data_IF_323776290935
#
_entry.id   IF_323776290935
#
_cell.length_a   1.000
_cell.length_b   1.000
_cell.length_c   1.000
_cell.angle_alpha   90.00
_cell.angle_beta   90.00
_cell.angle_gamma   90.00
#
_symmetry.space_group_name_H-M   'P 1'
#
loop_
_entity.id
_entity.type
_entity.pdbx_description
1 polymer ?
#
# COMPACT_ATOMS: atom_id res chain seq x y z
N UNK A 1 32.95 -11.72 -22.10
CA UNK A 1 33.80 -11.02 -22.87
C UNK A 1 32.80 -10.98 -23.78
N UNK A 2 32.02 -11.77 -24.60
CA UNK A 2 31.08 -11.98 -25.68
C UNK A 2 30.08 -11.14 -25.98
N UNK A 3 29.43 -10.72 -24.60
CA UNK A 3 28.27 -9.47 -24.68
C UNK A 3 28.77 -8.52 -25.01
N UNK A 4 30.17 -7.76 -24.77
CA UNK A 4 30.97 -6.62 -24.90
C UNK A 4 31.62 -6.72 -26.79
N UNK A 5 31.48 -7.83 -27.20
CA UNK A 5 32.13 -8.03 -28.77
C UNK A 5 30.67 -7.50 -29.44
N UNK A 6 29.49 -8.29 -28.89
CA UNK A 6 28.33 -8.19 -29.48
C UNK A 6 27.72 -6.48 -29.34
N UNK A 7 27.89 -6.43 -28.14
CA UNK A 7 27.42 -4.71 -27.88
C UNK A 7 28.37 -3.42 -28.08
N UNK A 8 29.48 -3.44 -28.84
CA UNK A 8 30.35 -2.35 -28.66
C UNK A 8 30.18 -1.04 -28.01
N UNK A 9 29.07 -0.84 -28.33
CA UNK A 9 28.53 0.80 -28.11
C UNK A 9 27.90 1.10 -26.17
N UNK A 10 27.67 -0.38 -25.89
CA UNK A 10 27.10 -0.57 -24.44
C UNK A 10 27.80 0.00 -23.26
N UNK A 11 27.17 0.78 -22.31
CA UNK A 11 28.25 1.39 -21.53
C UNK A 11 28.48 -0.08 -20.39
N UNK A 12 29.46 -0.34 -20.04
CA UNK A 12 30.08 -1.08 -18.85
C UNK A 12 29.90 -1.09 -17.54
N UNK A 13 29.22 -1.66 -16.80
CA UNK A 13 28.94 -1.41 -15.61
C UNK A 13 29.91 -3.18 -14.83
N UNK A 14 30.77 -2.93 -13.79
CA UNK A 14 31.18 -3.66 -13.36
C UNK A 14 30.27 -3.78 -12.20
N UNK A 15 30.26 -5.54 -11.52
CA UNK A 15 29.50 -5.51 -10.76
C UNK A 15 29.71 -6.13 -9.56
N UNK A 16 31.71 -6.16 -9.93
CA UNK A 16 32.42 -6.68 -8.99
C UNK A 16 32.33 -7.88 -7.73
N UNK A 17 31.91 -8.52 -9.07
CA UNK A 17 31.26 -10.05 -7.72
C UNK A 17 30.09 -9.98 -7.10
N UNK A 18 29.25 -9.04 -7.64
CA UNK A 18 28.01 -9.06 -7.10
C UNK A 18 26.82 -9.65 -7.64
N UNK A 19 26.10 -9.92 -6.72
CA UNK A 19 24.67 -10.44 -7.50
C UNK A 19 23.53 -9.30 -8.47
N UNK A 20 23.50 -9.59 -9.58
CA UNK A 20 22.81 -8.64 -10.32
C UNK A 20 21.25 -9.28 -10.33
N UNK A 21 20.79 -8.54 -10.26
CA UNK A 21 18.77 -9.05 -9.57
C UNK A 21 17.77 -7.48 -10.12
N UNK A 22 16.70 -8.48 -10.52
CA UNK A 22 15.36 -6.77 -10.91
C UNK A 22 15.62 -6.20 -9.62
N UNK A 23 15.07 -4.95 -9.49
CA UNK A 23 15.06 -4.04 -8.10
C UNK A 23 13.65 -4.28 -7.93
N UNK A 24 13.83 -4.27 -6.47
CA UNK A 24 12.42 -4.56 -5.37
C UNK A 24 11.64 -3.98 -5.48
N UNK A 25 9.91 -4.37 -5.48
CA UNK A 25 9.15 -3.25 -5.75
C UNK A 25 8.25 -3.95 -3.97
N UNK A 26 8.02 -2.46 -3.39
CA UNK A 26 7.07 -2.12 -2.39
C UNK A 26 5.66 -1.93 -2.76
N UNK A 27 4.98 -2.99 -2.29
CA UNK A 27 3.53 -3.03 -2.68
C UNK A 27 2.21 -2.48 -1.83
N UNK A 28 3.21 -1.27 -0.81
CA UNK A 28 2.10 -0.91 -0.34
C UNK A 28 3.29 -0.17 0.98
N UNK A 29 3.07 1.36 0.90
CA UNK A 29 4.21 2.37 1.55
C UNK A 29 2.91 3.85 1.81
N UNK A 30 3.60 4.49 2.56
CA UNK A 30 2.81 5.96 2.83
C UNK A 30 4.40 7.04 2.80
N UNK A 31 4.42 7.27 1.87
CA UNK A 31 4.94 8.12 0.88
C UNK A 31 5.00 9.43 2.08
N UNK A 32 4.05 9.76 2.67
CA UNK A 32 4.10 10.97 3.61
C UNK A 32 4.40 10.98 5.10
N UNK A 33 4.76 9.41 5.68
CA UNK A 33 5.48 9.00 6.71
C UNK A 33 6.70 9.05 6.85
N UNK A 34 7.40 9.75 5.91
CA UNK A 34 8.93 9.91 6.00
C UNK A 34 9.56 10.97 7.17
N UNK A 35 8.59 11.82 6.87
CA UNK A 35 8.91 13.35 7.98
C UNK A 35 8.48 12.65 9.51
N UNK A 36 7.66 11.21 9.74
CA UNK A 36 7.10 11.16 10.93
C UNK A 36 9.01 10.44 11.96
N UNK A 37 9.66 10.12 11.00
CA UNK A 37 10.98 9.93 11.61
C UNK A 37 11.70 10.70 12.82
N UNK A 38 11.45 10.34 14.10
CA UNK A 38 12.16 11.23 14.72
C UNK A 38 11.37 12.18 15.41
N UNK A 39 9.84 12.48 15.11
CA UNK A 39 9.02 12.94 15.68
C UNK A 39 8.46 12.81 16.79
N UNK A 40 8.36 13.90 18.07
CA UNK A 40 7.74 13.29 19.28
C UNK A 40 6.80 14.37 19.30
N UNK A 41 5.93 13.71 19.75
CA UNK A 41 4.01 14.60 20.28
C UNK A 41 4.17 13.92 21.41
N UNK A 42 3.61 15.39 22.11
CA UNK A 42 3.25 16.03 23.26
C UNK A 42 2.43 14.89 23.60
N UNK A 43 2.84 14.05 24.95
CA UNK A 43 1.45 13.44 25.84
C UNK A 43 1.11 12.00 25.17
N UNK A 44 1.57 11.81 23.58
CA UNK A 44 1.29 10.82 22.95
C UNK A 44 1.92 9.59 23.68
N UNK A 45 1.19 9.03 24.32
CA UNK A 45 1.47 7.72 24.60
C UNK A 45 0.13 6.44 24.17
N UNK A 46 -0.12 5.70 23.13
CA UNK A 46 -1.19 5.05 22.58
C UNK A 46 -1.02 3.82 23.42
N UNK A 47 -2.39 3.29 23.51
CA UNK A 47 -2.59 2.38 24.16
C UNK A 47 -3.45 1.36 23.39
N UNK A 48 -3.86 1.68 22.05
CA UNK A 48 -5.14 1.19 21.17
C UNK A 48 -3.99 1.67 19.98
N UNK A 49 -5.08 0.68 18.59
CA UNK A 49 -4.46 1.33 17.19
C UNK A 49 -4.98 2.32 16.82
N UNK A 50 -6.33 2.58 17.45
CA UNK A 50 -7.26 3.67 16.86
C UNK A 50 -6.45 4.91 17.30
N UNK A 51 -5.78 4.78 18.93
CA UNK A 51 -5.01 6.06 19.30
C UNK A 51 -3.83 6.25 18.70
N UNK A 52 -3.05 5.29 18.40
CA UNK A 52 -1.68 5.46 17.03
C UNK A 52 -2.79 6.30 16.08
N UNK A 53 -3.41 5.93 14.66
CA UNK A 53 -3.98 6.40 14.34
C UNK A 53 -4.46 7.78 14.21
N UNK A 54 -4.95 8.33 15.12
CA UNK A 54 -5.39 9.39 15.90
C UNK A 54 -4.70 10.04 16.46
N UNK A 55 -3.55 9.98 17.31
CA UNK A 55 -2.70 10.88 18.04
C UNK A 55 -1.64 11.11 17.06
N UNK A 56 -1.17 9.98 15.96
CA UNK A 56 -0.02 10.34 15.12
C UNK A 56 -0.37 10.23 13.56
N UNK A 57 -0.62 9.49 12.97
CA UNK A 57 -1.24 9.63 11.57
C UNK A 57 -1.90 10.37 10.96
N UNK A 58 -2.91 10.75 11.58
CA UNK A 58 -4.22 12.01 11.93
C UNK A 58 -3.58 13.22 12.04
N UNK A 59 -2.74 12.88 12.68
CA UNK A 59 -1.96 14.36 13.24
C UNK A 59 -1.10 14.75 11.98
N UNK A 60 -0.07 13.98 11.55
CA UNK A 60 0.56 14.14 10.48
C UNK A 60 -0.09 14.88 9.46
N UNK A 61 -1.20 13.93 8.95
CA UNK A 61 -1.93 14.35 7.91
C UNK A 61 -2.65 15.59 7.46
N UNK A 62 -3.38 16.00 8.44
CA UNK A 62 -3.86 17.29 8.81
C UNK A 62 -2.78 18.32 9.02
N UNK A 63 -1.73 18.02 9.00
CA UNK A 63 -0.65 19.37 9.09
C UNK A 63 0.37 19.16 7.58
N UNK A 64 0.17 18.33 6.60
CA UNK A 64 0.90 18.29 5.48
C UNK A 64 0.31 19.02 3.99
N UNK A 65 1.03 20.50 4.14
CA UNK A 65 0.79 20.80 2.72
C UNK A 65 1.23 20.26 1.78
N UNK A 66 1.60 20.77 0.60
CA UNK A 66 2.19 20.62 -0.74
C UNK A 66 3.32 20.45 -0.65
N UNK A 67 4.15 21.84 0.15
CA UNK A 67 5.54 21.62 0.28
C UNK A 67 6.31 20.47 1.60
N UNK A 68 5.51 19.91 2.35
CA UNK A 68 5.81 19.59 3.30
C UNK A 68 5.37 17.79 2.68
N UNK A 69 4.53 17.45 1.65
CA UNK A 69 4.07 16.10 0.97
C UNK A 69 5.32 16.39 0.39
N UNK A 70 5.87 16.71 -1.17
CA UNK A 70 6.89 16.83 -1.58
C UNK A 70 8.28 16.71 -0.87
N UNK A 71 8.47 17.18 0.14
CA UNK A 71 9.35 17.11 1.50
C UNK A 71 9.79 15.50 1.54
N UNK A 72 8.36 14.73 2.03
CA UNK A 72 8.22 13.56 2.49
C UNK A 72 8.70 13.01 0.95
N UNK A 73 8.24 13.27 -0.08
CA UNK A 73 8.29 12.37 -1.02
C UNK A 73 9.90 11.95 -1.46
N UNK A 74 10.47 13.34 -1.20
CA UNK A 74 11.81 13.25 -2.07
C UNK A 74 12.93 12.07 -0.91
N UNK A 75 12.32 12.38 0.59
CA UNK A 75 13.41 11.79 1.42
C UNK A 75 13.07 10.19 1.37
N UNK A 76 11.74 10.08 1.18
CA UNK A 76 10.92 8.68 1.25
C UNK A 76 11.72 7.49 -0.38
N UNK A 77 11.71 8.43 -1.57
CA UNK A 77 12.25 7.81 -2.78
C UNK A 77 13.60 7.96 -2.70
N UNK A 78 14.36 8.59 -2.34
CA UNK A 78 15.95 8.39 -1.81
C UNK A 78 16.29 6.95 -1.22
N UNK A 79 15.65 7.08 0.25
CA UNK A 79 16.14 5.98 0.89
C UNK A 79 15.57 4.89 0.46
N UNK A 80 14.06 4.36 -0.69
CA UNK A 80 13.99 3.13 -1.12
C UNK A 80 14.82 3.17 -2.23
N UNK A 81 15.37 3.80 -2.82
CA UNK A 81 16.80 3.99 -4.14
C UNK A 81 17.71 3.17 -3.19
N UNK A 82 18.53 3.71 -2.07
CA UNK A 82 19.22 3.02 -1.49
C UNK A 82 19.14 1.68 -0.81
N UNK A 83 17.99 1.20 -1.09
CA UNK A 83 17.52 0.04 -0.66
C UNK A 83 16.92 -0.85 -1.51
N UNK A 84 17.29 -0.28 -2.46
CA UNK A 84 17.21 -1.17 -4.31
C UNK A 84 15.57 -1.31 -4.48
N UNK A 85 14.89 -0.64 -4.14
CA UNK A 85 13.46 -0.60 -4.22
C UNK A 85 13.52 0.46 -5.68
N UNK A 86 12.99 0.31 -6.77
CA UNK A 86 12.71 0.63 -7.92
C UNK A 86 11.15 0.90 -8.51
N UNK A 87 10.34 0.41 -7.89
CA UNK A 87 9.30 0.69 -7.90
C UNK A 87 7.98 0.76 -6.33
N UNK A 88 7.08 1.70 -6.16
CA UNK A 88 6.23 2.05 -5.21
C UNK A 88 4.88 1.87 -5.34
N UNK A 89 3.98 1.68 -4.43
CA UNK A 89 2.79 1.52 -4.61
C UNK A 89 2.51 2.62 -3.12
N UNK A 90 2.31 3.77 -3.60
CA UNK A 90 1.88 4.74 -2.42
C UNK A 90 0.36 4.84 -1.92
N UNK A 91 0.07 4.93 -0.95
CA UNK A 91 -1.27 4.90 -0.33
C UNK A 91 -1.15 6.47 0.54
N UNK A 92 -1.85 7.22 -0.36
CA UNK A 92 -1.18 8.83 0.18
C UNK A 92 -2.61 9.75 0.89
N UNK A 93 -1.81 10.14 2.38
CA UNK A 93 -3.24 11.30 2.80
C UNK A 93 -2.29 12.38 3.28
N UNK A 94 -3.26 13.41 2.97
CA UNK A 94 -2.31 15.17 3.32
C UNK A 94 -3.63 16.07 3.30
N UNK A 95 -4.40 15.65 4.45
CA UNK A 95 -5.89 16.42 4.85
C UNK A 95 -5.66 18.04 5.06
N UNK A 96 -4.30 18.74 5.21
CA UNK A 96 -4.09 19.94 5.38
C UNK A 96 -4.27 20.51 3.87
N UNK A 97 -3.89 20.18 2.72
CA UNK A 97 -3.76 20.58 1.11
C UNK A 97 -4.21 18.83 0.13
N UNK A 98 -5.31 18.79 0.45
CA UNK A 98 -5.73 17.44 -0.36
C UNK A 98 -5.31 17.82 -2.13
N UNK A 99 -6.01 18.89 -2.53
CA UNK A 99 -5.78 18.83 -4.42
C UNK A 99 -4.36 18.94 -4.95
N UNK A 100 -4.15 18.05 -5.93
CA UNK A 100 -2.86 18.27 -6.56
C UNK A 100 -1.79 17.81 -5.57
N UNK A 101 -1.95 16.54 -4.16
CA UNK A 101 -0.87 16.00 -4.00
C UNK A 101 -0.77 15.00 -4.36
N UNK A 102 -1.06 14.10 -5.52
CA UNK A 102 -0.84 13.13 -5.78
C UNK A 102 0.44 13.42 -7.10
N UNK A 103 0.09 14.42 -7.35
CA UNK A 103 1.16 15.28 -8.84
C UNK A 103 2.44 15.59 -8.24
N UNK A 104 2.34 16.14 -6.74
CA UNK A 104 3.81 16.73 -6.68
C UNK A 104 4.37 15.22 -6.42
N UNK A 105 3.82 14.11 -5.44
CA UNK A 105 4.49 12.89 -5.45
C UNK A 105 5.08 12.27 -6.92
N UNK A 106 4.11 12.80 -7.95
CA UNK A 106 4.43 12.21 -9.05
C UNK A 106 5.61 13.04 -10.14
N UNK A 107 5.60 14.37 -9.44
CA UNK A 107 6.93 15.15 -9.82
C UNK A 107 8.00 14.71 -9.13
N UNK A 108 7.93 14.29 -8.50
CA UNK A 108 9.39 13.98 -7.69
C UNK A 108 9.81 12.23 -7.93
N UNK A 109 8.90 11.85 -7.93
CA UNK A 109 8.74 10.54 -8.64
C UNK A 109 9.52 9.95 -9.99
N UNK A 110 9.12 10.86 -11.06
CA UNK A 110 9.69 10.75 -11.81
C UNK A 110 11.20 11.65 -12.31
N UNK A 111 11.47 12.79 -10.96
CA UNK A 111 12.35 12.87 -11.16
C UNK A 111 13.54 12.26 -10.69
N UNK A 112 13.52 11.41 -9.77
CA UNK A 112 14.62 10.39 -9.06
C UNK A 112 14.05 9.01 -10.23
N UNK A 113 13.51 8.56 -10.96
CA UNK A 113 13.47 8.09 -11.72
C UNK A 113 12.60 6.78 -11.54
N UNK A 114 11.92 6.73 -10.06
CA UNK A 114 11.12 5.95 -9.28
C UNK A 114 10.07 5.35 -10.26
N UNK A 115 9.55 4.24 -10.32
CA UNK A 115 8.47 3.71 -10.85
C UNK A 115 7.34 4.14 -10.24
N UNK A 116 6.17 4.68 -9.87
CA UNK A 116 4.98 4.77 -8.55
C UNK A 116 3.71 4.32 -9.31
N UNK A 117 2.84 3.81 -8.22
CA UNK A 117 1.91 3.70 -8.61
C UNK A 117 0.97 4.54 -7.80
N UNK A 118 -0.13 5.63 -7.47
CA UNK A 118 -0.27 6.26 -6.70
C UNK A 118 -1.56 6.36 -6.39
N UNK A 119 -2.11 6.51 -5.34
CA UNK A 119 -3.54 7.01 -4.98
C UNK A 119 -3.78 8.10 -3.73
N UNK A 120 -4.92 8.80 -3.73
CA UNK A 120 -5.15 9.32 -2.25
C UNK A 120 -6.30 8.49 -1.36
N UNK A 121 -5.77 8.34 0.31
CA UNK A 121 -6.85 8.10 0.94
C UNK A 121 -7.99 8.95 1.38
N UNK A 122 -9.53 8.19 0.40
CA UNK A 122 -10.71 8.19 0.78
C UNK A 122 -10.82 8.05 2.32
N UNK A 123 -11.30 8.97 2.61
CA UNK A 123 -11.97 8.80 4.19
C UNK A 123 -13.38 10.00 4.90
N UNK A 124 -13.95 9.95 5.58
CA UNK A 124 -14.90 10.73 5.72
C UNK A 124 -14.75 11.43 7.36
N UNK A 125 -13.35 10.90 7.61
CA UNK A 125 -12.94 11.62 9.31
C UNK A 125 -12.63 12.80 9.38
N UNK A 126 -12.49 13.63 8.35
CA UNK A 126 -12.21 15.22 8.22
C UNK A 126 -13.12 16.17 7.58
N UNK A 127 -14.82 15.38 7.46
CA UNK A 127 -16.42 16.05 7.16
C UNK A 127 -16.16 15.66 5.50
N UNK A 128 -17.33 15.99 5.23
CA UNK A 128 -18.09 15.64 3.63
C UNK A 128 -16.88 16.53 2.85
N UNK A 129 -16.28 17.71 3.23
CA UNK A 129 -15.50 18.78 2.14
C UNK A 129 -14.21 17.78 2.04
N UNK A 130 -13.60 17.21 2.95
CA UNK A 130 -12.41 16.67 2.46
C UNK A 130 -12.59 15.22 2.19
N UNK A 131 -14.03 14.86 2.12
CA UNK A 131 -14.02 13.04 1.85
C UNK A 131 -14.16 13.37 -0.11
N UNK A 132 -15.14 14.67 -0.61
CA UNK A 132 -15.20 14.70 -1.40
C UNK A 132 -14.27 15.34 -2.47
N UNK A 133 -13.24 16.25 -1.62
CA UNK A 133 -12.04 16.51 -2.49
C UNK A 133 -10.98 15.33 -2.59
N UNK A 134 -10.85 14.44 -1.57
CA UNK A 134 -9.92 13.24 -1.57
C UNK A 134 -10.64 12.35 -3.05
N UNK A 135 -11.74 12.32 -3.04
CA UNK A 135 -12.62 11.40 -4.46
C UNK A 135 -11.95 12.30 -5.38
N UNK A 136 -12.10 13.55 -6.00
CA UNK A 136 -11.58 14.34 -6.83
C UNK A 136 -10.49 14.13 -6.80
N UNK A 137 -9.65 14.12 -6.15
CA UNK A 137 -7.93 14.30 -6.15
C UNK A 137 -7.41 12.82 -6.79
N UNK A 138 -8.40 11.28 -6.35
CA UNK A 138 -7.93 9.89 -6.93
C UNK A 138 -8.23 10.68 -8.52
N UNK A 139 -9.62 10.87 -8.92
CA UNK A 139 -10.45 11.30 -9.89
C UNK A 139 -8.79 11.89 -11.20
N UNK A 140 -9.12 13.21 -10.55
CA UNK A 140 -7.77 14.34 -11.51
C UNK A 140 -6.85 12.96 -11.82
N UNK A 141 -5.84 12.40 -10.35
CA UNK A 141 -4.68 11.84 -11.03
C UNK A 141 -4.71 10.52 -12.30
N UNK A 142 -6.21 9.95 -11.90
CA UNK A 142 -6.17 9.20 -12.44
C UNK A 142 -6.66 9.31 -14.46
N UNK A 143 -7.52 10.45 -14.38
CA UNK A 143 -7.46 11.22 -15.90
C UNK A 143 -5.93 11.93 -16.05
N UNK A 144 -5.34 12.24 -15.51
CA UNK A 144 -4.02 12.44 -16.47
C UNK A 144 -2.89 11.42 -16.30
N UNK A 145 -2.95 10.44 -15.47
CA UNK A 145 -2.37 9.07 -16.28
C UNK A 145 -2.75 8.35 -17.03
N UNK A 146 -4.40 8.30 -17.33
CA UNK A 146 -4.79 8.32 -18.68
C UNK A 146 -4.75 9.12 -20.13
N UNK A 147 -4.41 10.49 -19.98
CA UNK A 147 -3.98 11.26 -21.01
C UNK A 147 -2.69 11.31 -20.78
N UNK A 148 -1.80 11.13 -20.13
CA UNK A 148 -0.49 10.87 -20.33
C UNK A 148 0.08 9.33 -19.72
N UNK A 149 -0.18 8.22 -20.95
CA UNK A 149 0.31 6.95 -20.64
C UNK A 149 1.83 7.12 -20.37
N UNK A 150 1.90 6.51 -19.32
CA UNK A 150 3.56 6.07 -19.03
C UNK A 150 3.90 4.70 -18.46
N UNK A 151 5.30 4.53 -18.70
CA UNK A 151 5.78 2.97 -17.80
C UNK A 151 6.61 3.64 -16.02
N UNK A 152 6.21 4.40 -15.90
CA UNK A 152 7.46 5.48 -14.76
C UNK A 152 5.71 5.43 -13.81
N UNK A 153 4.24 5.66 -14.19
CA UNK A 153 3.24 6.24 -13.67
C UNK A 153 2.04 5.16 -13.91
N UNK A 154 1.39 5.04 -12.53
CA UNK A 154 0.46 4.54 -12.42
C UNK A 154 -0.28 4.82 -11.62
N UNK A 155 -1.65 4.79 -11.45
CA UNK A 155 -3.03 5.15 -10.72
C UNK A 155 -3.70 4.13 -10.16
N UNK A 156 -4.17 4.25 -8.87
CA UNK A 156 -5.43 3.26 -8.25
C UNK A 156 -6.33 4.44 -7.91
N UNK A 157 -7.45 3.88 -7.22
CA UNK A 157 -8.42 4.73 -6.29
C UNK A 157 -8.04 4.35 -5.11
N UNK A 158 -7.80 5.27 -4.12
CA UNK A 158 -7.35 5.12 -2.25
C UNK A 158 -8.70 5.32 -2.10
N UNK A 159 -8.45 4.48 -0.47
CA UNK A 159 -9.50 4.47 0.31
C UNK A 159 -8.95 4.14 1.87
N UNK A 160 -9.00 4.76 3.03
CA UNK A 160 -8.34 4.97 4.07
C UNK A 160 -8.62 3.33 4.63
N UNK A 161 -9.75 3.44 5.36
CA UNK A 161 -10.22 2.15 6.19
C UNK A 161 -11.23 2.01 6.11
N UNK A 162 -12.49 0.84 6.30
CA UNK A 162 -13.90 0.59 6.21
C UNK A 162 -14.37 2.05 7.06
N UNK A 163 -13.80 1.51 8.72
CA UNK A 163 -13.93 1.86 9.54
C UNK A 163 -14.53 3.82 9.59
N UNK A 164 -14.00 4.84 8.48
CA UNK A 164 -13.66 5.71 8.30
C UNK A 164 -14.18 6.21 6.71
N UNK A 165 -14.78 5.10 6.10
CA UNK A 165 -15.61 5.56 4.89
C UNK A 165 -16.88 5.26 5.10
N UNK A 166 -17.97 5.72 4.97
CA UNK A 166 -19.45 5.57 4.94
C UNK A 166 -19.74 4.74 3.69
N UNK A 167 -20.97 3.73 4.02
CA UNK A 167 -21.36 3.57 2.19
C UNK A 167 -21.62 4.58 1.39
N UNK A 168 -22.34 5.74 1.49
CA UNK A 168 -22.48 6.62 0.65
C UNK A 168 -21.32 7.10 0.03
N UNK A 169 -19.97 7.28 0.73
CA UNK A 169 -18.76 7.74 0.23
C UNK A 169 -18.22 6.25 -0.41
N UNK A 170 -18.34 5.64 -0.11
CA UNK A 170 -18.35 3.90 -0.89
C UNK A 170 -18.86 4.19 -2.71
N UNK A 171 -20.18 4.38 -2.88
CA UNK A 171 -20.97 4.52 -3.99
C UNK A 171 -20.41 5.81 -4.79
N UNK A 172 -20.13 6.59 -3.94
CA UNK A 172 -19.12 8.10 -4.64
C UNK A 172 -17.72 7.25 -5.80
N UNK A 173 -17.10 6.68 -4.43
CA UNK A 173 -16.04 6.43 -5.18
C UNK A 173 -16.00 5.05 -6.21
N UNK A 174 -16.83 4.25 -5.84
CA UNK A 174 -17.64 3.28 -7.41
C UNK A 174 -17.58 3.90 -8.60
N UNK A 175 -18.27 5.07 -8.26
CA UNK A 175 -19.22 5.89 -9.39
C UNK A 175 -17.94 6.98 -10.01
N UNK A 176 -17.09 7.45 -8.89
CA UNK A 176 -16.29 8.30 -9.57
C UNK A 176 -14.93 7.54 -10.26
N UNK A 177 -14.42 5.83 -9.98
CA UNK A 177 -13.48 5.24 -10.79
C UNK A 177 -14.16 4.70 -11.90
N UNK A 178 -15.91 4.27 -11.61
CA UNK A 178 -16.22 3.61 -13.29
C UNK A 178 -15.42 2.52 -13.69
N UNK A 179 -14.63 1.89 -12.82
CA UNK A 179 -14.10 0.39 -13.13
C UNK A 179 -13.14 0.99 -14.11
N UNK A 180 -12.55 1.82 -13.75
CA UNK A 180 -11.24 2.24 -14.53
C UNK A 180 -9.96 1.53 -13.71
N UNK A 181 -10.27 1.77 -12.98
CA UNK A 181 -8.83 1.43 -12.56
C UNK A 181 -8.76 0.45 -10.79
N UNK A 182 -7.94 -0.31 -9.99
CA UNK A 182 -8.01 -1.01 -9.15
C UNK A 182 -8.36 -0.12 -7.69
N UNK A 183 -8.85 -0.74 -6.75
CA UNK A 183 -8.87 -0.06 -5.54
C UNK A 183 -7.46 -0.45 -4.38
N UNK A 184 -7.07 0.48 -4.09
CA UNK A 184 -6.43 0.31 -2.61
C UNK A 184 -7.00 0.47 -1.72
N UNK A 185 -6.74 -0.07 -0.33
CA UNK A 185 -7.28 0.39 0.62
C UNK A 185 -6.67 -0.86 2.13
N UNK A 186 -6.96 -0.21 3.22
CA UNK A 186 -6.52 -0.95 4.31
C UNK A 186 -7.93 -1.63 4.64
N UNK A 187 -7.92 -2.92 4.89
CA UNK A 187 -8.37 -4.32 5.51
C UNK A 187 -8.39 -4.76 6.63
N UNK A 188 -9.38 -4.99 7.48
CA UNK A 188 -9.37 -5.78 8.83
C UNK A 188 -7.66 -5.44 8.99
N UNK A 189 -7.72 -4.77 9.61
CA UNK A 189 -5.84 -4.01 10.10
C UNK A 189 -5.95 -4.35 11.70
N UNK A 190 -6.67 -3.42 12.36
CA UNK A 190 -7.57 -3.90 13.49
C UNK A 190 -8.75 -4.53 14.12
N UNK A 191 -9.31 -4.82 14.99
CA UNK A 191 -10.30 -5.76 15.28
C UNK A 191 -11.79 -4.26 15.31
N UNK A 192 -11.06 -3.22 15.58
CA UNK A 192 -11.87 -1.89 15.08
C UNK A 192 -12.96 -2.21 14.12
N UNK A 193 -11.74 -1.95 12.79
CA UNK A 193 -12.63 -2.15 11.21
C UNK A 193 -13.58 -3.47 11.15
N UNK A 194 -13.29 -4.74 11.84
CA UNK A 194 -14.37 -5.52 11.69
C UNK A 194 -15.64 -5.28 12.47
N UNK A 195 -15.32 -4.60 13.97
CA UNK A 195 -16.61 -4.20 14.82
C UNK A 195 -17.71 -2.93 14.16
N UNK A 196 -16.81 -2.17 13.41
CA UNK A 196 -17.10 -1.17 12.91
C UNK A 196 -18.47 -1.57 12.05
N UNK A 197 -17.67 -2.07 10.90
CA UNK A 197 -18.29 -3.15 9.89
C UNK A 197 -19.44 -4.02 10.05
N UNK A 198 -19.25 -4.68 11.37
CA UNK A 198 -20.93 -5.24 12.08
C UNK A 198 -21.74 -4.49 12.10
N UNK A 199 -21.02 -3.46 13.29
CA UNK A 199 -21.84 -2.79 14.37
C UNK A 199 -23.07 -2.17 13.00
N UNK A 200 -22.51 -0.89 12.55
CA UNK A 200 -22.75 0.04 11.57
C UNK A 200 -23.41 -0.66 10.26
N UNK A 201 -23.36 -1.44 9.67
CA UNK A 201 -23.70 -1.91 8.63
C UNK A 201 -23.77 -3.43 8.66
N UNK A 202 -23.83 -4.27 9.57
CA UNK A 202 -24.46 -5.49 9.58
C UNK A 202 -23.62 -6.65 8.52
N UNK A 203 -22.27 -6.20 8.21
CA UNK A 203 -21.37 -6.58 7.08
C UNK A 203 -20.04 -6.59 7.59
N UNK A 204 -19.16 -7.97 7.22
CA UNK A 204 -18.09 -8.11 7.62
C UNK A 204 -17.09 -7.07 6.55
N UNK A 205 -15.92 -6.38 6.98
CA UNK A 205 -15.03 -5.49 5.50
C UNK A 205 -15.28 -5.80 4.21
N UNK A 206 -14.83 -7.44 4.26
CA UNK A 206 -14.61 -7.65 2.67
C UNK A 206 -16.07 -7.81 2.28
N UNK A 207 -17.04 -8.06 2.71
CA UNK A 207 -18.10 -8.56 2.41
C UNK A 207 -18.92 -7.14 1.79
N UNK A 208 -18.33 -6.23 3.00
CA UNK A 208 -19.09 -4.49 2.71
C UNK A 208 -18.53 -4.49 1.00
N UNK A 209 -17.12 -4.52 1.04
CA UNK A 209 -16.12 -4.07 -0.08
C UNK A 209 -16.97 -4.51 -1.73
N UNK A 210 -17.44 -5.72 -1.29
CA UNK A 210 -18.14 -6.89 -2.25
C UNK A 210 -19.35 -5.86 -2.34
N UNK A 211 -20.01 -5.69 -1.91
CA UNK A 211 -21.49 -5.11 -1.84
C UNK A 211 -21.44 -3.94 -2.69
N UNK A 212 -19.97 -2.95 -2.25
CA UNK A 212 -19.91 -1.74 -3.32
C UNK A 212 -18.76 -1.77 -4.27
N UNK A 213 -18.63 -3.20 -4.76
CA UNK A 213 -18.01 -3.14 -6.38
C UNK A 213 -16.35 -2.98 -6.26
N UNK A 214 -16.08 -3.07 -5.45
CA UNK A 214 -14.53 -2.37 -5.22
C UNK A 214 -13.41 -3.57 -5.11
N UNK A 215 -13.99 -4.96 -4.44
CA UNK A 215 -13.06 -6.26 -5.26
C UNK A 215 -13.02 -6.67 -6.93
N UNK A 216 -11.99 -6.69 -6.92
CA UNK A 216 -11.35 -7.04 -8.32
C UNK A 216 -9.82 -7.68 -8.14
N UNK A 217 -9.74 -8.84 -9.76
CA UNK A 217 -8.25 -8.60 -10.06
C UNK A 217 -7.30 -6.97 -10.37
N UNK A 218 -7.31 -6.22 -9.87
CA UNK A 218 -6.65 -5.23 -10.40
C UNK A 218 -6.41 -4.31 -8.16
N UNK A 219 -7.48 -4.51 -8.04
CA UNK A 219 -7.56 -4.30 -6.39
C UNK A 219 -6.81 -4.79 -5.11
N UNK A 220 -6.03 -3.92 -4.18
CA UNK A 220 -5.15 -4.30 -3.12
C UNK A 220 -5.76 -4.18 -1.53
N UNK A 221 -5.94 -5.05 -1.32
CA UNK A 221 -6.16 -5.00 0.19
C UNK A 221 -4.90 -5.10 0.97
N UNK A 222 -5.02 -4.03 1.98
CA UNK A 222 -3.92 -4.15 3.03
C UNK A 222 -4.21 -4.59 3.99
N UNK A 223 -2.93 -5.05 4.49
CA UNK A 223 -2.71 -6.17 6.09
C UNK A 223 -3.56 -7.45 5.80
N UNK A 224 -5.16 -7.62 6.00
CA UNK A 224 -6.12 -8.51 6.10
C UNK A 224 -5.67 -9.71 7.26
N UNK A 225 -5.64 -8.82 8.68
CA UNK A 225 -5.02 -9.41 9.52
C UNK A 225 -6.30 -10.17 10.01
N UNK A 226 -7.35 -9.65 10.54
CA UNK A 226 -8.49 -10.03 10.96
C UNK A 226 -9.50 -10.54 10.33
N UNK A 227 -9.37 -10.87 8.75
CA UNK A 227 -10.18 -11.96 7.57
C UNK A 227 -10.48 -13.19 8.30
N UNK A 228 -11.23 -13.98 8.26
CA UNK A 228 -12.27 -14.62 8.47
C UNK A 228 -11.93 -15.24 7.04
N UNK A 229 -12.01 -16.76 7.39
CA UNK A 229 -12.61 -17.97 6.08
C UNK A 229 -13.53 -17.73 5.04
N UNK A 230 -14.27 -17.27 5.46
CA UNK A 230 -15.84 -16.96 4.28
C UNK A 230 -15.20 -15.18 3.81
N UNK A 231 -14.47 -14.55 4.07
CA UNK A 231 -13.64 -13.50 3.67
C UNK A 231 -12.54 -13.76 2.47
N UNK A 232 -12.20 -14.73 3.37
CA UNK A 232 -10.66 -15.33 2.58
C UNK A 232 -11.02 -15.79 0.89
N UNK A 233 -12.62 -16.60 1.10
CA UNK A 233 -13.61 -17.23 -0.38
C UNK A 233 -13.85 -16.14 -0.98
N UNK A 234 -14.66 -15.12 -0.78
CA UNK A 234 -14.49 -14.31 -1.36
C UNK A 234 -13.19 -13.03 -2.12
N UNK A 235 -12.47 -12.89 -1.21
CA UNK A 235 -10.93 -12.22 -1.82
C UNK A 235 -10.87 -13.52 -3.37
N UNK A 236 -10.97 -15.01 -3.03
CA UNK A 236 -10.41 -15.73 -3.73
C UNK A 236 -11.48 -15.88 -4.69
N UNK A 237 -12.69 -15.47 -5.11
CA UNK A 237 -13.41 -15.57 -6.32
C UNK A 237 -13.31 -14.50 -6.95
N UNK A 238 -13.34 -13.63 -6.41
CA UNK A 238 -12.73 -11.64 -7.02
C UNK A 238 -11.77 -11.50 -7.46
N UNK A 239 -10.78 -12.90 -7.33
CA UNK A 239 -9.32 -12.52 -7.79
C UNK A 239 -8.85 -11.40 -7.12
N UNK A 240 -9.03 -10.44 -5.79
CA UNK A 240 -8.63 -9.39 -5.35
C UNK A 240 -7.01 -9.75 -4.89
N UNK A 241 -5.83 -8.81 -4.65
CA UNK A 241 -4.87 -8.75 -3.97
C UNK A 241 -4.68 -8.65 -2.31
N UNK A 242 -3.83 -9.09 -1.96
CA UNK A 242 -3.88 -8.69 -0.53
C UNK A 242 -2.06 -8.20 -0.53
N UNK A 243 -1.75 -7.55 0.36
CA UNK A 243 -0.80 -7.45 0.42
C UNK A 243 -0.28 -7.07 2.64
N UNK A 244 0.84 -8.07 2.92
CA UNK A 244 1.22 -7.79 4.07
C UNK A 244 2.26 -6.82 4.51
N UNK A 245 2.45 -6.33 5.43
CA UNK A 245 2.90 -5.26 6.27
C UNK A 245 3.54 -5.74 7.36
N UNK A 246 4.63 -6.95 8.02
CA UNK A 246 4.75 -7.18 8.94
C UNK A 246 5.53 -6.68 9.63
N UNK A 247 6.16 -5.24 9.33
CA UNK A 247 6.52 -4.65 10.54
C UNK A 247 5.77 -3.70 11.13
N UNK A 248 4.52 -2.98 10.23
CA UNK A 248 3.83 -2.46 10.54
C UNK A 248 2.59 -3.32 11.31
N UNK A 249 2.47 -4.40 10.34
CA UNK A 249 1.66 -5.13 12.00
C UNK A 249 2.11 -5.89 13.21
N UNK A 250 3.49 -5.43 13.70
CA UNK A 250 3.94 -5.68 14.97
C UNK A 250 3.82 -4.27 15.73
N UNK A 251 4.32 -3.34 14.89
CA UNK A 251 4.96 -2.21 15.93
C UNK A 251 3.44 -1.22 16.01
N UNK A 252 2.12 -1.66 15.94
CA UNK A 252 1.10 -1.02 15.67
C UNK A 252 0.30 -1.92 16.50
N UNK A 253 0.92 -2.93 17.15
CA UNK A 253 0.38 -4.44 17.46
C UNK A 253 -1.09 -4.75 17.31
N UNK A 254 -1.74 -5.03 15.73
CA UNK A 254 -2.51 -5.48 15.68
C UNK A 254 -2.86 -6.92 14.97
N UNK A 255 -2.03 -7.38 15.11
CA UNK A 255 -1.59 -8.56 15.02
C UNK A 255 -0.85 -8.92 13.63
N UNK A 256 -0.70 -10.44 13.24
CA UNK A 256 -0.08 -11.13 12.81
C UNK A 256 -1.05 -12.01 10.76
N UNK A 257 -0.84 -10.87 10.64
CA UNK A 257 -2.06 -11.45 8.81
C UNK A 257 -1.64 -13.02 8.71
N UNK A 258 -2.50 -13.52 8.32
CA UNK A 258 -2.96 -15.37 8.06
C UNK A 258 -2.26 -15.42 6.78
N UNK A 259 -0.91 -15.36 6.60
CA UNK A 259 -0.46 -15.27 5.22
C UNK A 259 -0.13 -16.66 4.55
N UNK A 260 -0.06 -17.56 5.70
CA UNK A 260 -0.11 -19.03 5.13
C UNK A 260 -1.28 -19.70 4.38
N UNK A 261 -2.44 -19.06 5.26
CA UNK A 261 -3.90 -19.99 4.96
C UNK A 261 -4.05 -18.25 3.97
N UNK A 262 -4.04 -17.57 3.53
CA UNK A 262 -4.15 -16.86 1.60
C UNK A 262 -3.50 -17.14 1.60
N UNK A 263 -2.13 -17.64 1.33
CA UNK A 263 -1.55 -18.17 0.25
C UNK A 263 -1.82 -19.88 -0.10
N UNK A 264 -2.36 -20.66 0.90
CA UNK A 264 -2.51 -21.74 0.68
C UNK A 264 -3.97 -22.14 0.05
N UNK A 265 -4.83 -20.60 -0.18
CA UNK A 265 -5.76 -20.28 -0.45
C UNK A 265 -5.78 -20.20 -2.13
N UNK A 266 -4.44 -20.17 -2.68
CA UNK A 266 -3.91 -18.91 -3.89
C UNK A 266 -4.40 -18.33 -4.13
N UNK A 267 -4.43 -16.75 -3.03
CA UNK A 267 -4.91 -15.70 -3.47
C UNK A 267 -3.50 -15.12 -2.99
N UNK A 268 -3.39 -14.03 -4.44
CA UNK A 268 -2.53 -13.39 -4.55
C UNK A 268 -1.87 -12.12 -3.73
N UNK A 269 -1.13 -12.78 -2.93
CA UNK A 269 -0.53 -11.51 -1.86
C UNK A 269 0.86 -11.13 -2.24
N UNK A 270 1.13 -10.28 -1.66
CA UNK A 270 2.44 -9.29 -1.75
C UNK A 270 3.25 -8.39 -0.25
N UNK A 271 3.96 -8.28 -0.85
CA UNK A 271 4.72 -8.02 0.70
C UNK A 271 5.27 -6.47 0.25
N UNK A 272 4.34 -5.63 1.79
CA UNK A 272 4.61 -3.93 1.41
C UNK A 272 5.70 -3.92 2.86
N UNK A 273 5.71 -2.62 3.20
CA UNK A 273 6.38 -1.77 4.63
C UNK A 273 5.49 -1.21 5.17
N UNK A 274 4.77 -0.36 4.89
CA UNK A 274 3.64 0.59 4.69
C UNK A 274 4.29 1.90 5.49
N UNK A 275 4.50 2.44 6.68
CA UNK A 275 4.76 3.43 7.25
C UNK A 275 6.08 3.20 8.29
N UNK A 276 6.43 2.14 8.01
CA UNK A 276 7.94 1.91 8.93
C UNK A 276 9.20 1.88 8.27
N UNK A 277 9.49 1.16 7.75
CA UNK A 277 10.40 0.70 6.47
C UNK A 277 10.82 0.88 4.77
N UNK A 278 11.80 1.05 4.86
CA UNK A 278 12.10 0.94 2.89
C UNK A 278 12.74 -0.17 2.33
N UNK A 279 13.29 -0.65 3.52
CA UNK A 279 14.21 -2.00 3.58
C UNK A 279 12.96 -3.40 3.16
N UNK A 280 12.64 -4.07 2.35
CA UNK A 280 12.18 -4.95 1.75
C UNK A 280 12.68 -6.25 2.12
N UNK A 281 14.39 -6.29 2.38
CA UNK A 281 14.84 -7.53 2.58
C UNK A 281 14.78 -7.05 4.53
N UNK A 282 14.61 -6.57 4.93
CA UNK A 282 14.06 -6.71 6.47
C UNK A 282 12.96 -7.05 6.38
N UNK A 283 11.90 -6.97 5.58
CA UNK A 283 10.36 -7.03 5.44
C UNK A 283 10.38 -8.22 5.59
N UNK A 284 10.85 -8.95 4.37
CA UNK A 284 10.80 -10.78 4.42
C UNK A 284 11.64 -11.30 5.88
N UNK A 285 12.48 -11.06 6.49
CA UNK A 285 12.67 -11.50 7.79
C UNK A 285 11.76 -11.09 8.73
N UNK A 286 10.90 -10.07 8.59
CA UNK A 286 10.14 -10.20 9.67
C UNK A 286 8.75 -10.29 9.48
N UNK A 287 8.64 -11.01 7.88
CA UNK A 287 7.30 -11.83 7.73
C UNK A 287 7.17 -13.28 8.12
N UNK A 288 8.92 -13.76 7.54
CA UNK A 288 9.14 -15.16 8.38
C UNK A 288 9.16 -15.54 9.48
N UNK A 289 9.90 -14.67 10.51
CA UNK A 289 9.98 -14.81 11.75
C UNK A 289 8.52 -14.94 12.44
N UNK A 290 7.32 -13.91 11.89
CA UNK A 290 6.38 -13.48 12.66
C UNK A 290 5.16 -14.59 12.04
N UNK A 291 5.54 -15.17 10.92
CA UNK A 291 4.79 -16.72 10.40
C UNK A 291 5.01 -17.85 11.08
N UNK A 292 6.36 -18.17 11.40
CA UNK A 292 7.17 -18.97 11.93
C UNK A 292 6.40 -19.02 13.42
N UNK A 293 6.71 -18.12 14.12
CA UNK A 293 6.56 -17.50 15.48
C UNK A 293 4.84 -18.10 16.45
N UNK A 294 3.77 -17.30 14.80
CA UNK A 294 2.41 -17.31 15.37
C UNK A 294 1.95 -18.99 14.58
N UNK A 295 2.36 -19.51 13.69
CA UNK A 295 2.21 -21.12 13.79
C UNK A 295 2.70 -22.15 14.67
N UNK A 296 4.13 -21.40 15.66
CA UNK A 296 4.78 -22.57 16.53
C UNK A 296 5.17 -23.42 15.14
N UNK A 297 5.82 -23.45 14.09
CA UNK A 297 6.68 -24.20 13.28
C UNK A 297 7.87 -24.11 12.48
N UNK A 298 8.77 -24.21 12.71
CA UNK A 298 9.95 -24.10 11.80
C UNK A 298 10.05 -23.99 10.59
N UNK A 299 9.37 -24.79 10.33
CA UNK A 299 9.29 -25.72 8.67
C UNK A 299 8.56 -24.86 7.68
N UNK A 300 7.76 -23.76 8.08
CA UNK A 300 7.06 -22.79 7.44
C UNK A 300 7.35 -21.39 6.93
N UNK A 301 6.83 -21.04 5.71
CA UNK A 301 6.43 -19.51 5.80
C UNK A 301 8.46 -19.00 4.79
N UNK A 302 8.89 -20.21 4.66
CA UNK A 302 10.16 -19.46 3.62
C UNK A 302 9.64 -19.39 2.24
N UNK A 303 9.29 -20.73 1.11
CA UNK A 303 8.22 -20.41 0.18
C UNK A 303 7.30 -19.09 -0.09
N UNK A 304 6.46 -19.11 1.05
CA UNK A 304 5.17 -18.20 0.89
C UNK A 304 5.81 -16.74 0.91
N UNK A 305 6.71 -16.33 2.16
CA UNK A 305 7.30 -14.84 2.23
C UNK A 305 8.03 -14.76 1.19
N UNK A 306 8.76 -15.57 0.53
CA UNK A 306 10.05 -15.28 -0.34
C UNK A 306 8.91 -14.77 -2.01
N UNK A 307 8.16 -15.60 -2.47
CA UNK A 307 7.24 -15.51 -3.23
C UNK A 307 6.67 -14.29 -3.23
N UNK A 308 5.83 -13.81 -1.97
CA UNK A 308 5.40 -12.55 -2.03
C UNK A 308 6.54 -11.19 -2.30
N UNK A 309 7.77 -11.29 -2.16
CA UNK A 309 8.77 -10.36 -2.57
C UNK A 309 8.92 -10.47 -3.89
N UNK A 310 9.53 -11.58 -4.09
CA UNK A 310 10.40 -11.88 -5.65
C UNK A 310 9.38 -12.61 -6.91
N UNK A 311 7.91 -12.40 -6.31
CA UNK A 311 7.26 -13.35 -7.92
C UNK A 311 5.96 -12.68 -7.60
N UNK A 312 5.26 -12.24 -6.61
CA UNK A 312 4.07 -12.00 -5.95
C UNK A 312 3.83 -10.52 -6.79
N UNK A 313 4.76 -8.96 -6.01
CA UNK A 313 4.73 -8.14 -6.05
C UNK A 313 4.85 -7.75 -7.56
N UNK A 314 5.77 -8.18 -8.15
CA UNK A 314 5.91 -8.60 -9.63
C UNK A 314 4.65 -8.62 -10.59
N UNK A 315 3.89 -9.77 -10.24
CA UNK A 315 2.72 -9.87 -10.88
C UNK A 315 1.27 -8.85 -10.34
N UNK A 316 1.54 -7.90 -8.95
CA UNK A 316 0.71 -7.37 -8.64
C UNK A 316 1.30 -5.91 -9.53
N UNK A 317 2.48 -5.64 -9.92
CA UNK A 317 2.55 -4.55 -10.91
C UNK A 317 2.15 -4.87 -12.14
N UNK A 318 1.78 -5.88 -13.06
CA UNK A 318 1.62 -6.27 -14.23
C UNK A 318 0.33 -6.23 -14.20
N UNK A 319 -0.36 -6.26 -13.24
CA UNK A 319 -2.22 -6.02 -12.65
C UNK A 319 -2.35 -4.85 -13.19
N UNK A 320 -1.75 -4.04 -12.14
CA UNK A 320 -1.86 -2.81 -12.48
C UNK A 320 -0.72 -1.73 -13.51
N UNK A 321 -0.66 -2.52 -14.41
CA UNK A 321 -0.36 -2.30 -15.74
C UNK A 321 1.11 -1.33 -15.53
N UNK A 322 1.94 -2.19 -15.17
CA UNK A 322 3.29 -1.91 -15.19
C UNK A 322 4.00 -2.87 -16.46
N UNK A 323 5.55 -3.03 -16.86
CA UNK A 323 5.65 -3.66 -17.53
C UNK A 323 6.21 -5.27 -16.85
#
# INVERSE_FOLDING_TARGET
>A
ADLKAKYPQAEFVDARGGVIMPGLINAHTHIYSALARGLSIDGYNPTSFYEVLDGQWWYIDRNLDLEATKASAQALVIDSIKQGVTTIFDHHASFCEVPGSLMRIAEVTREFGMRACLCYEVSDRDGEEKSLQSVQENKDFIDYCEQNPSDMLKAMFGGHALFTISDKTFDRMAAANSGRVGYHIHVSEGMNDVYDSLQNYGRRPVQRLQDHGILGPKTILGHCIHVNTAEMDIIKATDTMCVNNPESNMGNAVGISPVLQLYKKGILIGLGTDAYTNDMLESIKVALCSQRHNACMPNVGWCEVTDMLFRNNAKMAERTGFP
#
